data_IF_252439796818
#
_entry.id   IF_252439796818
#
_cell.length_a   1.000
_cell.length_b   1.000
_cell.length_c   1.000
_cell.angle_alpha   90.00
_cell.angle_beta   90.00
_cell.angle_gamma   90.00
#
_symmetry.space_group_name_H-M   'P 1'
#
loop_
_entity.id
_entity.type
_entity.pdbx_description
1 polymer ?
#
# COMPACT_ATOMS: atom_id res chain seq x y z
N UNK A 1 88.94 -19.39 21.02
CA UNK A 1 89.08 -19.88 22.36
C UNK A 1 87.78 -19.44 22.89
N UNK A 2 86.91 -20.29 23.47
CA UNK A 2 85.48 -19.96 24.23
C UNK A 2 84.22 -19.38 23.12
N UNK A 3 83.65 -20.50 22.67
CA UNK A 3 81.93 -20.14 22.07
C UNK A 3 80.95 -19.90 23.42
N UNK A 4 80.23 -18.97 23.15
CA UNK A 4 79.25 -18.93 23.89
C UNK A 4 77.98 -19.10 23.83
N UNK A 5 77.13 -20.22 23.65
CA UNK A 5 76.06 -20.60 23.25
C UNK A 5 74.98 -19.79 24.13
N UNK A 6 74.07 -18.60 23.32
CA UNK A 6 72.98 -18.50 23.40
C UNK A 6 71.62 -19.39 22.91
N UNK A 7 71.04 -19.76 23.97
CA UNK A 7 69.58 -20.59 23.64
C UNK A 7 68.19 -19.05 23.54
N UNK A 8 67.76 -18.98 22.27
CA UNK A 8 66.88 -18.48 22.45
C UNK A 8 65.31 -19.18 22.25
N UNK A 9 64.99 -18.79 23.71
CA UNK A 9 63.41 -19.79 23.84
C UNK A 9 62.65 -18.79 23.29
N UNK A 10 61.62 -19.56 22.34
CA UNK A 10 60.38 -18.55 21.66
C UNK A 10 59.21 -19.15 22.12
N UNK A 11 58.79 -18.30 23.00
CA UNK A 11 57.42 -18.22 23.53
C UNK A 11 56.41 -18.04 22.75
N UNK A 12 55.45 -19.40 22.14
CA UNK A 12 54.48 -18.91 21.21
C UNK A 12 53.28 -18.56 22.22
N UNK A 13 52.66 -17.56 21.71
CA UNK A 13 51.88 -16.47 22.37
C UNK A 13 50.54 -17.71 22.08
N UNK A 14 49.24 -18.12 22.12
CA UNK A 14 48.11 -18.43 21.30
C UNK A 14 47.21 -17.26 21.83
N UNK A 15 47.18 -16.81 20.47
CA UNK A 15 45.60 -15.77 20.56
C UNK A 15 45.30 -16.25 20.93
N UNK A 16 43.92 -16.57 21.15
CA UNK A 16 42.76 -17.01 21.24
C UNK A 16 41.52 -16.23 21.12
N UNK A 17 41.28 -15.89 19.53
CA UNK A 17 40.47 -14.52 18.96
C UNK A 17 38.94 -15.34 19.56
N UNK A 18 37.89 -14.39 19.74
CA UNK A 18 36.78 -14.90 20.51
C UNK A 18 36.06 -14.48 19.72
N UNK A 19 35.30 -15.69 18.73
CA UNK A 19 34.48 -16.19 18.07
C UNK A 19 33.38 -15.21 18.11
N UNK A 20 32.83 -13.94 17.36
CA UNK A 20 32.05 -13.42 17.14
C UNK A 20 30.65 -13.80 16.79
N UNK A 21 30.16 -14.80 17.33
CA UNK A 21 28.74 -15.64 17.37
C UNK A 21 28.11 -14.27 16.31
N UNK A 22 27.78 -14.53 14.67
CA UNK A 22 27.71 -13.35 13.91
C UNK A 22 25.99 -13.67 14.16
N UNK A 23 24.85 -13.10 14.92
CA UNK A 23 23.84 -12.91 15.21
C UNK A 23 23.14 -12.78 14.01
N UNK A 24 22.63 -14.03 13.38
CA UNK A 24 21.74 -13.87 11.85
C UNK A 24 20.39 -12.34 12.08
N UNK A 25 21.05 -11.47 11.44
CA UNK A 25 19.44 -10.86 11.79
C UNK A 25 18.20 -11.73 11.29
N UNK A 26 17.30 -11.56 11.86
CA UNK A 26 16.36 -12.07 11.97
C UNK A 26 15.27 -11.81 10.21
N UNK A 27 15.72 -12.89 9.56
CA UNK A 27 14.63 -12.96 7.80
C UNK A 27 13.23 -12.25 8.30
N UNK A 28 13.15 -11.39 7.64
CA UNK A 28 12.18 -10.64 7.46
C UNK A 28 10.69 -11.38 6.95
N UNK A 29 10.87 -12.94 7.39
CA UNK A 29 9.70 -13.95 7.12
C UNK A 29 9.01 -14.10 8.59
N UNK A 30 9.75 -13.60 9.54
CA UNK A 30 9.18 -14.46 11.03
C UNK A 30 8.45 -13.28 12.10
N UNK A 31 8.12 -12.01 11.08
CA UNK A 31 7.72 -10.74 11.55
C UNK A 31 5.95 -10.51 11.45
N UNK A 32 5.33 -11.43 11.35
CA UNK A 32 3.52 -11.78 11.73
C UNK A 32 3.09 -11.94 12.94
N UNK A 33 3.42 -10.46 13.45
CA UNK A 33 3.05 -10.32 14.70
C UNK A 33 0.93 -10.26 15.35
N UNK A 34 1.34 -11.30 15.89
CA UNK A 34 -0.05 -11.99 16.08
C UNK A 34 -0.24 -11.05 17.46
N UNK A 35 -1.47 -9.72 17.05
CA UNK A 35 -1.89 -9.04 18.31
C UNK A 35 -3.01 -10.51 19.17
N UNK A 36 -2.62 -10.43 20.34
CA UNK A 36 -3.55 -11.49 21.08
C UNK A 36 -5.33 -11.01 21.27
N UNK A 37 -5.78 -11.69 21.37
CA UNK A 37 -7.19 -11.98 22.10
C UNK A 37 -8.17 -11.13 21.73
N UNK A 38 -8.52 -10.11 20.69
CA UNK A 38 -9.54 -9.01 20.90
C UNK A 38 -10.71 -9.59 20.23
N UNK A 39 -12.06 -10.22 21.03
CA UNK A 39 -13.20 -10.56 20.79
C UNK A 39 -13.46 -9.93 19.65
N UNK A 40 -13.75 -10.28 18.71
CA UNK A 40 -14.17 -9.85 17.01
C UNK A 40 -15.68 -9.65 17.39
N UNK A 41 -15.80 -8.26 17.37
CA UNK A 41 -17.53 -7.87 17.06
C UNK A 41 -17.71 -7.53 15.48
N UNK A 42 -19.18 -8.09 15.10
CA UNK A 42 -18.93 -7.82 13.64
C UNK A 42 -19.55 -6.66 13.74
N UNK A 43 -20.14 -5.57 14.89
CA UNK A 43 -20.36 -3.95 14.40
C UNK A 43 -18.72 -3.36 14.48
N UNK A 44 -17.95 -3.80 14.91
CA UNK A 44 -16.80 -3.29 14.63
C UNK A 44 -15.93 -3.38 13.32
N UNK A 45 -16.68 -4.89 12.88
CA UNK A 45 -16.03 -5.11 11.49
C UNK A 45 -16.83 -4.32 10.80
N UNK A 46 -18.25 -4.06 10.51
CA UNK A 46 -19.35 -3.10 9.53
C UNK A 46 -18.55 -1.82 9.78
N UNK A 47 -17.65 -1.04 11.14
CA UNK A 47 -17.57 0.19 10.94
C UNK A 47 -16.78 0.21 10.73
N UNK A 48 -15.46 -0.34 10.60
CA UNK A 48 -13.74 -0.76 10.47
C UNK A 48 -14.23 -1.04 8.94
N UNK A 49 -15.04 -1.63 7.92
CA UNK A 49 -14.94 -1.82 6.36
C UNK A 49 -15.73 -0.02 6.22
N UNK A 50 -16.58 0.15 6.70
CA UNK A 50 -17.19 1.79 6.27
C UNK A 50 -16.82 2.67 6.71
N UNK A 51 -15.24 2.28 7.44
CA UNK A 51 -14.30 3.78 7.54
C UNK A 51 -13.63 3.67 6.01
N UNK A 52 -13.44 2.44 6.06
CA UNK A 52 -12.23 2.14 5.41
C UNK A 52 -12.56 2.48 3.24
N UNK A 53 -13.78 1.84 3.32
CA UNK A 53 -14.33 2.14 1.46
C UNK A 53 -15.50 2.52 1.13
N UNK A 54 -15.36 4.06 1.98
CA UNK A 54 -16.22 5.39 1.34
C UNK A 54 -15.89 5.32 -0.39
N UNK A 55 -16.81 5.31 -1.19
CA UNK A 55 -16.95 5.52 -2.63
C UNK A 55 -18.41 6.33 -3.07
N UNK A 56 -18.42 7.41 -3.66
CA UNK A 56 -19.93 7.53 -4.43
C UNK A 56 -20.91 6.47 -4.59
N UNK A 57 -21.98 7.15 -4.35
CA UNK A 57 -23.48 6.50 -4.49
C UNK A 57 -23.41 5.81 -5.77
N UNK A 58 -23.83 4.54 -6.08
CA UNK A 58 -23.48 3.49 -6.72
C UNK A 58 -22.15 3.45 -7.62
N UNK A 59 -20.97 3.85 -6.43
CA UNK A 59 -19.79 3.37 -7.29
C UNK A 59 -19.06 1.54 -7.17
N UNK A 60 -18.35 1.76 -7.38
CA UNK A 60 -17.08 0.46 -7.38
C UNK A 60 -15.99 0.92 -6.29
N UNK A 61 -15.59 -0.05 -5.39
CA UNK A 61 -13.90 0.31 -4.97
C UNK A 61 -13.34 -0.63 -5.59
N UNK A 62 -11.78 0.56 -5.76
CA UNK A 62 -10.98 0.85 -7.03
C UNK A 62 -9.73 -0.55 -5.84
N UNK A 63 -9.20 -1.23 -6.73
CA UNK A 63 -8.02 -1.88 -6.44
C UNK A 63 -7.20 -2.00 -7.59
N UNK A 64 -5.86 -2.67 -6.86
CA UNK A 64 -5.06 -3.04 -7.85
C UNK A 64 -5.73 -4.28 -9.26
N UNK A 65 -5.99 -4.51 -10.41
CA UNK A 65 -6.27 -4.97 -10.73
C UNK A 65 -5.01 -6.03 -12.31
N UNK A 66 -4.13 -5.17 -12.18
CA UNK A 66 -2.72 -5.72 -12.74
C UNK A 66 -1.57 -5.73 -11.78
N UNK A 67 -0.82 -6.58 -12.16
CA UNK A 67 0.54 -6.66 -11.36
C UNK A 67 1.04 -5.00 -10.41
N UNK A 68 0.70 -5.17 -9.09
CA UNK A 68 1.54 -4.14 -8.79
C UNK A 68 3.18 -4.16 -8.48
N UNK A 69 3.73 -3.19 -8.77
CA UNK A 69 4.95 -2.33 -9.35
C UNK A 69 5.62 -1.68 -7.65
N UNK A 70 5.81 -2.14 -6.75
CA UNK A 70 6.25 -0.90 -5.82
C UNK A 70 7.85 -0.12 -6.15
N UNK A 71 8.06 1.14 -5.99
CA UNK A 71 8.96 1.59 -5.69
C UNK A 71 9.51 2.70 -4.57
N UNK A 72 10.36 2.82 -4.22
CA UNK A 72 10.57 3.62 -2.71
C UNK A 72 11.66 4.50 -3.65
N UNK A 73 11.42 6.19 -3.16
CA UNK A 73 12.11 7.00 -3.36
C UNK A 73 12.05 7.80 -2.65
N UNK A 74 13.71 8.99 -2.78
CA UNK A 74 13.37 10.24 -1.96
C UNK A 74 14.62 10.00 -0.75
N UNK A 75 14.27 10.61 0.64
CA UNK A 75 15.48 11.02 1.49
C UNK A 75 15.99 10.02 2.23
N UNK A 76 15.37 8.50 2.00
CA UNK A 76 15.67 7.95 2.96
C UNK A 76 17.11 7.02 2.49
N UNK A 77 17.79 6.23 2.91
CA UNK A 77 18.77 5.61 2.58
C UNK A 77 18.30 4.37 1.23
N UNK A 78 19.37 3.87 0.77
CA UNK A 78 19.26 2.81 -0.28
C UNK A 78 18.80 1.18 0.32
N UNK A 79 19.16 1.06 1.32
CA UNK A 79 19.39 -0.13 2.17
C UNK A 79 17.46 0.19 2.71
N UNK A 80 17.49 0.82 3.45
CA UNK A 80 16.01 1.36 3.82
C UNK A 80 14.71 1.13 2.59
N UNK A 81 15.05 2.05 1.43
CA UNK A 81 14.40 2.02 0.52
C UNK A 81 13.96 0.50 -0.13
N UNK A 82 15.20 -0.28 0.05
CA UNK A 82 15.25 -1.48 0.02
C UNK A 82 13.90 -2.37 0.58
N UNK A 83 14.10 -2.25 1.89
CA UNK A 83 13.48 -2.96 3.04
C UNK A 83 12.22 -2.73 2.82
N UNK A 84 11.66 -1.08 2.71
CA UNK A 84 10.22 -0.50 2.47
C UNK A 84 9.33 -1.69 0.91
N UNK A 85 10.43 -1.38 -0.02
CA UNK A 85 10.17 -2.75 -1.21
C UNK A 85 9.57 -3.67 -0.57
N UNK A 86 10.98 -4.50 -0.57
CA UNK A 86 10.73 -6.14 0.11
C UNK A 86 9.14 -6.58 1.18
N UNK A 87 8.85 -5.53 2.08
CA UNK A 87 7.86 -5.45 3.07
C UNK A 87 6.46 -5.22 2.31
N UNK A 88 6.65 -4.18 1.43
CA UNK A 88 5.43 -3.69 0.17
C UNK A 88 5.20 -5.10 -0.35
N UNK A 89 5.83 -6.01 -0.73
CA UNK A 89 5.70 -7.21 -1.57
C UNK A 89 5.47 -8.50 -1.06
N UNK A 90 6.20 -8.50 0.27
CA UNK A 90 5.96 -9.47 1.49
C UNK A 90 4.07 -9.17 1.63
N UNK A 91 3.77 -7.93 1.96
CA UNK A 91 2.19 -7.58 2.76
C UNK A 91 1.36 -7.82 0.95
N UNK A 92 1.82 -7.22 -0.28
CA UNK A 92 0.91 -7.75 -1.10
C UNK A 92 0.79 -9.41 -1.01
N UNK A 93 1.99 -10.38 -1.38
CA UNK A 93 1.55 -11.67 -0.93
C UNK A 93 0.99 -11.98 -0.23
N UNK A 94 0.92 -11.98 1.08
CA UNK A 94 0.74 -12.20 2.33
C UNK A 94 -1.14 -11.47 1.80
N UNK A 95 -1.84 -10.78 1.60
CA UNK A 95 -3.18 -10.27 1.02
C UNK A 95 -3.31 -10.95 -0.23
N UNK A 96 -2.90 -11.65 -1.07
CA UNK A 96 -3.51 -12.11 -2.44
C UNK A 96 -3.21 -11.16 -3.74
N UNK A 97 -2.53 -10.41 -3.60
CA UNK A 97 -2.05 -8.97 -4.42
C UNK A 97 -0.66 -9.04 -5.79
N UNK A 98 -1.31 -9.39 -6.77
CA UNK A 98 -0.02 -9.80 -7.78
C UNK A 98 0.47 -8.41 -7.91
N UNK A 99 1.98 -9.41 -7.62
CA UNK A 99 3.13 -8.00 -7.80
C UNK A 99 4.44 -8.58 -8.62
N UNK A 100 4.69 -7.40 -9.96
CA UNK A 100 5.36 -7.66 -10.93
C UNK A 100 6.48 -7.91 -10.67
N UNK A 101 7.78 -8.79 -10.92
CA UNK A 101 9.17 -9.02 -11.01
C UNK A 101 9.94 -7.89 -10.86
N UNK A 102 10.92 -8.11 -10.12
CA UNK A 102 11.96 -7.01 -9.70
C UNK A 102 12.22 -6.77 -11.44
N UNK A 103 12.65 -5.22 -11.02
CA UNK A 103 13.42 -4.47 -12.14
C UNK A 103 11.59 -4.01 -13.33
N UNK A 104 10.60 -4.16 -12.63
CA UNK A 104 9.40 -4.00 -12.98
C UNK A 104 9.02 -2.32 -13.34
N UNK A 105 8.47 -2.08 -13.97
CA UNK A 105 7.91 -0.17 -14.29
C UNK A 105 6.86 0.16 -13.02
N UNK A 106 7.44 0.77 -12.31
CA UNK A 106 7.03 1.45 -11.28
C UNK A 106 5.34 2.27 -11.12
N UNK A 107 4.04 1.26 -10.63
CA UNK A 107 3.16 2.14 -10.27
C UNK A 107 2.42 1.92 -9.12
N UNK A 108 3.45 1.63 -8.43
CA UNK A 108 2.80 1.95 -6.71
C UNK A 108 4.32 2.31 -6.21
N UNK A 109 4.01 4.08 -6.03
CA UNK A 109 4.99 5.17 -5.50
C UNK A 109 5.24 5.71 -4.42
N UNK A 110 6.39 5.27 -3.28
CA UNK A 110 6.04 5.30 -1.98
C UNK A 110 7.76 6.75 -1.89
N UNK A 111 6.94 8.27 -1.63
CA UNK A 111 8.01 9.07 -1.93
C UNK A 111 8.32 9.60 -0.68
N UNK A 112 9.65 9.87 -0.10
CA UNK A 112 10.26 10.00 1.23
C UNK A 112 10.59 11.56 0.91
N UNK A 113 9.99 12.84 1.26
CA UNK A 113 10.62 14.36 1.09
C UNK A 113 10.31 15.19 2.27
N UNK A 114 11.20 16.44 2.02
CA UNK A 114 11.25 17.51 3.33
C UNK A 114 9.80 18.21 3.35
N UNK A 115 9.45 18.43 1.84
CA UNK A 115 7.96 18.84 1.68
C UNK A 115 7.38 18.79 0.71
N UNK A 116 6.23 17.89 1.24
CA UNK A 116 5.69 17.36 0.30
C UNK A 116 4.51 18.38 -0.90
N UNK A 117 4.15 19.57 -0.08
CA UNK A 117 3.66 20.60 -1.06
C UNK A 117 4.67 21.26 -2.51
N UNK A 118 5.96 21.26 -1.87
CA UNK A 118 6.49 21.76 -3.30
C UNK A 118 6.98 20.31 -4.39
N UNK A 119 7.21 19.36 -3.70
CA UNK A 119 7.29 17.58 -4.41
C UNK A 119 5.81 17.71 -5.11
N UNK A 120 4.93 17.70 -4.42
CA UNK A 120 3.36 17.51 -5.71
C UNK A 120 3.42 18.59 -6.41
N UNK A 121 3.28 20.02 -6.12
CA UNK A 121 3.47 21.20 -7.29
C UNK A 121 4.45 20.75 -8.59
N UNK A 122 5.50 20.41 -8.05
CA UNK A 122 6.44 19.54 -9.15
C UNK A 122 6.24 18.55 -10.02
N UNK A 123 5.62 17.83 -8.86
CA UNK A 123 5.01 16.49 -9.73
C UNK A 123 3.86 17.08 -10.86
N UNK A 124 2.98 17.25 -10.32
CA UNK A 124 1.79 18.01 -11.14
C UNK A 124 2.20 19.11 -12.53
N UNK A 125 3.69 20.29 -12.40
CA UNK A 125 3.96 20.57 -13.30
C UNK A 125 4.51 19.70 -14.31
N UNK A 126 5.69 18.78 -13.89
CA UNK A 126 6.24 18.08 -14.59
C UNK A 126 5.78 16.69 -15.35
N UNK A 127 4.74 15.83 -15.18
CA UNK A 127 4.29 15.00 -14.88
C UNK A 127 2.73 14.97 -14.58
N UNK A 128 1.80 15.90 -15.36
CA UNK A 128 0.71 15.87 -14.59
C UNK A 128 -0.41 14.40 -15.02
N UNK A 129 -0.43 13.86 -15.59
CA UNK A 129 -0.40 12.27 -15.52
C UNK A 129 -0.84 11.54 -14.30
N UNK A 130 0.60 12.01 -13.37
CA UNK A 130 -0.11 11.31 -11.93
C UNK A 130 -1.14 11.72 -11.44
N UNK A 131 -2.17 13.15 -11.81
CA UNK A 131 -3.27 13.55 -11.92
C UNK A 131 -4.38 13.44 -12.27
N UNK A 132 -4.06 12.44 -13.06
CA UNK A 132 -5.63 12.23 -13.83
C UNK A 132 -6.35 12.31 -13.01
N UNK A 133 -7.67 12.60 -13.84
CA UNK A 133 -8.99 12.53 -13.20
C UNK A 133 -9.49 13.84 -12.04
N UNK A 134 -7.92 14.55 -11.27
CA UNK A 134 -7.53 15.56 -10.46
C UNK A 134 -8.00 16.85 -11.05
N UNK A 135 -9.16 17.64 -10.89
CA UNK A 135 -9.41 19.12 -10.97
C UNK A 135 -7.87 19.96 -10.50
N UNK A 136 -7.37 20.88 -11.01
CA UNK A 136 -6.25 21.57 -10.37
C UNK A 136 -6.69 22.39 -8.92
N UNK A 137 -8.20 22.03 -8.50
CA UNK A 137 -8.36 22.69 -6.92
C UNK A 137 -8.19 21.41 -6.27
N UNK A 138 -8.73 20.21 -7.17
CA UNK A 138 -8.33 18.66 -5.89
C UNK A 138 -6.60 19.03 -5.88
N UNK A 139 -5.92 19.03 -6.73
CA UNK A 139 -4.72 19.03 -6.72
C UNK A 139 -3.80 20.06 -5.42
N UNK A 140 -4.12 21.19 -5.50
CA UNK A 140 -3.75 22.09 -4.85
C UNK A 140 -4.52 21.51 -3.16
N UNK A 141 -5.39 21.08 -3.27
CA UNK A 141 -5.75 21.06 -2.03
C UNK A 141 -5.22 19.56 -0.87
N UNK A 142 -4.58 18.64 -1.92
CA UNK A 142 -4.15 17.66 -1.94
C UNK A 142 -2.34 18.11 -1.34
N UNK A 143 -1.89 19.07 -1.98
CA UNK A 143 -0.10 19.92 -1.81
C UNK A 143 -0.92 20.48 -0.38
N UNK A 144 -1.79 20.98 -0.40
CA UNK A 144 -1.54 22.27 0.92
C UNK A 144 -2.25 21.66 2.25
N UNK A 145 -2.68 20.17 2.06
CA UNK A 145 -3.49 19.80 3.30
C UNK A 145 -2.20 19.87 4.24
N UNK A 146 -2.91 20.02 5.50
CA UNK A 146 -1.99 20.11 6.87
C UNK A 146 -1.52 19.18 7.23
N UNK A 147 -2.10 17.64 6.91
CA UNK A 147 -1.29 16.16 7.04
C UNK A 147 -0.47 15.64 6.40
N UNK A 148 0.67 15.59 7.12
CA UNK A 148 2.27 15.26 6.41
C UNK A 148 2.52 14.22 5.25
N UNK A 149 1.29 13.50 5.71
CA UNK A 149 1.47 12.35 4.03
C UNK A 149 0.19 13.02 3.52
N UNK A 150 0.62 12.64 1.65
CA UNK A 150 -0.50 12.92 0.87
C UNK A 150 -0.50 11.97 0.03
N UNK A 151 -1.62 10.81 -0.09
CA UNK A 151 -1.90 9.84 -0.63
C UNK A 151 -2.77 9.90 -1.92
N UNK A 152 -2.84 9.62 -3.14
CA UNK A 152 -3.85 9.48 -3.63
C UNK A 152 -3.72 8.51 -5.01
N UNK A 153 -4.97 7.90 -5.58
CA UNK A 153 -4.75 6.91 -6.78
C UNK A 153 -5.12 7.58 -8.02
N UNK A 154 -4.60 7.22 -9.29
CA UNK A 154 -4.62 6.88 -10.25
C UNK A 154 -5.43 5.85 -11.10
N UNK A 155 -6.77 6.17 -11.26
CA UNK A 155 -7.71 5.16 -11.73
C UNK A 155 -8.14 5.03 -13.56
N UNK A 156 -8.20 3.87 -13.65
CA UNK A 156 -8.74 3.50 -14.95
C UNK A 156 -9.89 2.91 -14.89
N UNK A 157 -9.98 2.12 -16.16
CA UNK A 157 -11.22 1.34 -15.87
C UNK A 157 -11.24 0.06 -16.66
N UNK A 158 -11.79 -1.07 -16.02
CA UNK A 158 -11.73 -2.23 -17.50
C UNK A 158 -12.45 -3.02 -17.95
N UNK A 159 -12.96 -3.23 -18.97
CA UNK A 159 -14.14 -3.54 -19.61
C UNK A 159 -14.69 -5.27 -19.22
N UNK A 160 -15.64 -5.66 -19.73
CA UNK A 160 -15.93 -7.00 -19.63
C UNK A 160 -15.33 -8.11 -20.32
N UNK A 161 -14.44 -7.38 -21.09
CA UNK A 161 -13.79 -7.95 -22.29
C UNK A 161 -11.92 -8.21 -21.06
N UNK A 162 -12.13 -7.59 -20.05
CA UNK A 162 -10.56 -7.60 -19.61
C UNK A 162 -9.66 -6.37 -19.93
N UNK A 163 -10.08 -5.77 -21.44
CA UNK A 163 -9.40 -5.23 -21.36
C UNK A 163 -9.48 -3.27 -20.71
N UNK A 164 -8.67 -2.33 -20.60
CA UNK A 164 -8.69 -1.17 -20.51
C UNK A 164 -9.38 -0.55 -21.20
N UNK A 165 -10.78 -0.03 -20.86
CA UNK A 165 -11.62 0.83 -21.18
C UNK A 165 -10.99 2.16 -21.61
N UNK A 166 -11.11 3.02 -22.70
CA UNK A 166 -10.51 4.10 -23.22
C UNK A 166 -11.77 5.18 -21.72
N UNK A 167 -10.17 6.13 -21.80
CA UNK A 167 -11.14 7.24 -21.11
C UNK A 167 -11.99 8.01 -21.66
N UNK A 168 -12.60 9.23 -21.67
CA UNK A 168 -13.47 9.54 -22.21
C UNK A 168 -13.28 10.66 -21.45
N UNK A 169 -12.44 11.79 -22.35
CA UNK A 169 -12.39 13.25 -21.93
C UNK A 169 -13.50 13.94 -22.67
N UNK A 170 -14.22 14.95 -21.95
CA UNK A 170 -15.19 15.97 -22.91
C UNK A 170 -14.10 16.69 -23.71
N UNK A 171 -14.41 17.06 -24.89
CA UNK A 171 -14.09 18.32 -25.59
C UNK A 171 -15.03 19.42 -25.89
N UNK A 172 -14.30 20.59 -25.88
CA UNK A 172 -14.95 21.73 -25.59
C UNK A 172 -15.86 22.00 -26.80
N UNK A 173 -16.12 20.86 -28.10
CA UNK A 173 -16.92 20.81 -29.10
C UNK A 173 -18.11 20.16 -28.78
N UNK A 174 -18.39 19.69 -27.68
CA UNK A 174 -19.51 19.04 -27.20
C UNK A 174 -19.65 17.45 -27.42
N UNK A 175 -18.42 16.24 -28.09
CA UNK A 175 -17.94 15.54 -27.80
C UNK A 175 -17.29 14.91 -26.95
N UNK A 176 -17.18 13.36 -26.83
CA UNK A 176 -15.96 12.97 -26.20
C UNK A 176 -14.98 12.18 -27.04
N UNK A 177 -13.92 12.57 -26.93
CA UNK A 177 -12.78 12.48 -27.39
C UNK A 177 -12.12 11.52 -26.46
N UNK A 178 -11.70 10.18 -26.92
CA UNK A 178 -11.21 8.94 -26.41
C UNK A 178 -9.64 8.72 -26.74
N UNK A 179 -8.58 8.90 -26.01
CA UNK A 179 -7.65 9.44 -26.41
C UNK A 179 -7.06 8.44 -25.40
N UNK A 180 -5.93 7.33 -25.89
CA UNK A 180 -5.15 5.79 -25.03
C UNK A 180 -4.58 6.53 -23.55
N UNK A 181 -4.14 7.77 -23.25
CA UNK A 181 -3.49 8.32 -22.06
C UNK A 181 -4.25 9.53 -21.38
N UNK A 182 -5.87 9.67 -22.07
CA UNK A 182 -6.29 10.90 -21.90
C UNK A 182 -6.10 12.24 -21.66
N UNK A 183 -4.94 12.18 -22.60
CA UNK A 183 -4.43 13.73 -22.99
C UNK A 183 -3.95 13.93 -24.25
N UNK A 184 -4.49 12.98 -25.12
CA UNK A 184 -3.53 13.14 -26.29
C UNK A 184 -2.23 12.91 -26.51
N UNK A 185 -1.39 12.49 -26.07
CA UNK A 185 -0.37 12.40 -26.02
C UNK A 185 0.28 10.81 -24.66
N UNK A 186 1.05 10.48 -25.52
CA UNK A 186 1.81 8.83 -24.46
C UNK A 186 2.71 9.68 -23.43
N UNK A 187 2.28 9.31 -22.40
CA UNK A 187 2.83 9.90 -21.28
C UNK A 187 4.61 8.95 -20.93
N UNK A 188 5.80 9.97 -20.85
CA UNK A 188 7.11 9.19 -20.79
C UNK A 188 7.22 9.65 -19.56
N UNK A 189 8.00 8.49 -19.02
CA UNK A 189 9.07 8.45 -17.79
C UNK A 189 9.75 9.26 -17.68
N UNK A 190 10.65 9.25 -16.55
CA UNK A 190 12.09 10.37 -16.75
C UNK A 190 13.01 9.30 -17.48
N UNK A 191 13.12 8.02 -17.74
CA UNK A 191 13.85 7.03 -18.45
C UNK A 191 13.72 7.40 -20.27
N UNK A 192 12.53 8.37 -20.43
CA UNK A 192 11.95 7.77 -21.92
C UNK A 192 11.06 7.62 -22.03
N UNK A 193 10.41 5.94 -21.34
CA UNK A 193 10.11 5.14 -21.22
C UNK A 193 7.80 5.49 -21.58
N UNK A 194 7.27 5.15 -22.14
CA UNK A 194 5.72 5.61 -22.03
C UNK A 194 5.28 5.12 -20.50
N UNK A 195 4.55 5.58 -19.97
CA UNK A 195 3.84 5.75 -18.56
C UNK A 195 2.67 5.20 -18.79
N UNK A 196 2.26 3.93 -18.58
CA UNK A 196 0.62 3.12 -19.11
C UNK A 196 1.26 2.46 -20.32
N UNK A 197 0.26 1.09 -19.81
CA UNK A 197 0.18 0.20 -21.31
C UNK A 197 0.32 0.90 -22.61
N UNK A 198 0.50 0.18 -23.52
CA UNK A 198 -1.04 0.35 -24.86
C UNK A 198 -2.14 0.05 -24.76
N UNK A 199 -2.46 1.29 -24.52
CA UNK A 199 -4.39 1.60 -24.79
C UNK A 199 -4.80 1.45 -25.94
N UNK A 200 -5.75 0.38 -26.19
CA UNK A 200 -6.19 -0.20 -27.32
C UNK A 200 -7.67 1.07 -27.57
N UNK A 201 -7.91 1.60 -28.19
CA UNK A 201 -9.19 2.16 -28.04
C UNK A 201 -10.24 1.47 -28.72
N UNK A 202 -11.16 0.74 -27.63
CA UNK A 202 -12.03 -0.24 -28.52
C UNK A 202 -13.39 0.87 -28.32
N UNK A 203 -14.13 1.14 -29.09
CA UNK A 203 -15.24 1.53 -29.41
C UNK A 203 -16.38 0.69 -28.57
N UNK A 204 -16.44 0.92 -27.35
CA UNK A 204 -17.25 -0.68 -27.03
C UNK A 204 -19.03 0.50 -26.19
N UNK A 205 -19.86 -0.37 -26.63
CA UNK A 205 -21.26 0.00 -26.55
C UNK A 205 -21.13 -0.39 -25.17
N UNK A 206 -21.63 -0.23 -23.93
CA UNK A 206 -21.34 -0.83 -22.90
C UNK A 206 -22.91 -0.72 -22.37
N UNK A 207 -23.74 -1.76 -22.43
CA UNK A 207 -25.25 -1.41 -22.03
C UNK A 207 -25.27 -2.10 -20.12
N UNK A 208 -25.76 -0.86 -19.33
CA UNK A 208 -25.69 -0.84 -18.25
C UNK A 208 -26.06 -1.95 -17.47
N UNK A 209 -25.68 -3.13 -16.77
CA UNK A 209 -26.77 -3.85 -15.98
C UNK A 209 -27.50 -3.41 -14.55
N UNK A 210 -28.35 -3.97 -14.09
CA UNK A 210 -29.33 -3.50 -13.23
C UNK A 210 -28.45 -4.22 -12.14
N UNK A 211 -27.67 -5.19 -12.24
CA UNK A 211 -26.90 -6.28 -10.79
C UNK A 211 -25.49 -6.46 -11.09
N UNK A 212 -25.24 -5.76 -11.96
CA UNK A 212 -23.62 -6.15 -12.50
C UNK A 212 -23.17 -4.61 -13.33
N UNK A 213 -21.97 -3.95 -12.93
CA UNK A 213 -21.91 -3.04 -13.61
C UNK A 213 -20.61 -3.17 -14.44
N UNK A 214 -20.77 -2.84 -16.13
CA UNK A 214 -20.30 -3.18 -17.24
C UNK A 214 -19.05 -3.07 -17.30
N UNK A 215 -17.97 -2.18 -16.30
CA UNK A 215 -16.78 -1.65 -16.18
C UNK A 215 -16.66 -1.78 -14.81
N UNK A 216 -15.26 -2.07 -14.49
CA UNK A 216 -14.80 -2.26 -13.08
C UNK A 216 -13.94 -1.33 -13.00
N UNK A 217 -13.54 0.08 -12.33
CA UNK A 217 -12.47 0.81 -11.00
C UNK A 217 -11.44 -0.09 -11.08
N UNK A 218 -10.14 0.32 -11.54
CA UNK A 218 -8.88 -0.36 -11.19
C UNK A 218 -7.78 0.98 -10.63
N UNK A 219 -6.75 0.51 -9.92
CA UNK A 219 -5.53 1.20 -9.81
C UNK A 219 -4.83 1.34 -11.07
N UNK A 220 -4.23 2.51 -12.07
CA UNK A 220 -3.20 2.53 -13.06
C UNK A 220 -1.98 2.69 -12.05
N UNK A 221 -2.13 3.96 -11.24
CA UNK A 221 -1.05 4.06 -10.86
C UNK A 221 -1.72 4.67 -9.10
N UNK A 222 -0.48 4.04 -8.05
CA UNK A 222 -1.18 4.65 -6.50
C UNK A 222 0.32 5.68 -6.25
N UNK A 223 0.43 6.19 -5.31
CA UNK A 223 1.33 7.87 -5.21
C UNK A 223 1.15 7.59 -4.07
N UNK A 224 2.27 7.85 -2.76
CA UNK A 224 2.14 8.44 -1.39
C UNK A 224 3.19 9.01 -1.51
N UNK A 225 3.18 10.49 -0.87
CA UNK A 225 4.25 11.56 -0.28
C UNK A 225 4.04 11.57 1.01
N UNK A 226 4.82 10.85 1.85
CA UNK A 226 5.40 11.75 3.11
C UNK A 226 6.35 12.43 3.26
N UNK A 227 6.06 13.54 4.28
CA UNK A 227 7.42 14.25 4.70
C UNK A 227 8.11 13.38 6.07
N UNK A 228 9.38 13.68 5.81
CA UNK A 228 10.38 12.86 6.74
C UNK A 228 10.25 13.22 8.20
N UNK A 229 9.68 14.13 8.71
CA UNK A 229 9.75 14.23 9.98
C UNK A 229 8.18 13.58 10.49
N UNK A 230 7.01 13.30 9.61
CA UNK A 230 6.22 12.36 9.68
C UNK A 230 6.93 10.86 10.04
N UNK A 231 7.99 10.11 9.71
CA UNK A 231 8.74 9.03 10.18
C UNK A 231 9.33 8.96 11.42
N UNK A 232 9.44 10.03 12.17
CA UNK A 232 9.94 10.04 13.54
C UNK A 232 9.59 9.34 14.59
N UNK A 233 10.15 8.16 15.37
CA UNK A 233 9.36 7.17 15.88
C UNK A 233 9.25 5.87 15.18
N UNK A 234 8.93 6.10 13.93
CA UNK A 234 8.50 4.74 13.57
C UNK A 234 9.66 4.07 13.02
N UNK A 235 9.46 2.77 12.83
CA UNK A 235 10.40 1.83 12.12
C UNK A 235 9.97 1.76 10.84
N UNK A 236 11.13 1.20 9.81
CA UNK A 236 10.78 0.63 8.72
C UNK A 236 9.98 0.28 8.28
N UNK A 237 9.81 -0.83 9.15
CA UNK A 237 8.09 -1.74 9.19
C UNK A 237 7.10 -1.22 9.24
N UNK A 238 7.12 -0.43 10.51
CA UNK A 238 5.59 0.40 10.65
C UNK A 238 5.51 1.20 9.74
N UNK A 239 6.70 2.08 8.80
CA UNK A 239 6.14 2.61 7.61
C UNK A 239 5.76 2.04 6.19
N UNK A 240 6.32 0.92 6.44
CA UNK A 240 6.40 0.04 4.99
C UNK A 240 4.57 -0.59 5.05
N UNK A 241 4.37 -0.85 6.27
CA UNK A 241 2.99 -1.47 6.28
C UNK A 241 2.32 -0.52 6.66
N UNK A 242 2.09 0.78 7.01
CA UNK A 242 1.57 1.97 6.62
C UNK A 242 1.29 2.38 4.97
N UNK A 243 2.07 2.41 4.48
CA UNK A 243 2.21 2.50 2.91
C UNK A 243 1.55 1.57 2.05
N UNK A 244 1.36 0.31 2.89
CA UNK A 244 0.97 -0.58 2.30
C UNK A 244 -0.44 -0.33 2.37
N UNK A 245 -0.99 0.00 3.26
CA UNK A 245 -2.75 0.10 3.85
C UNK A 245 -2.80 1.01 2.56
N UNK A 246 -2.04 1.76 2.70
CA UNK A 246 -2.34 3.73 2.12
C UNK A 246 -2.13 3.39 0.38
N UNK A 247 -1.57 2.27 0.04
CA UNK A 247 -1.40 2.24 -1.98
C UNK A 247 -1.87 1.02 -2.52
N UNK A 248 -2.41 0.10 -1.13
CA UNK A 248 -3.09 -0.78 -1.95
C UNK A 248 -4.63 -0.55 -1.47
N UNK A 249 -5.10 0.47 -1.02
CA UNK A 249 -6.69 0.48 -0.66
C UNK A 249 -6.67 2.25 -0.58
N UNK A 250 -7.59 2.20 -1.04
CA UNK A 250 -8.03 4.14 -1.08
C UNK A 250 -8.50 4.40 0.51
N UNK A 251 -7.63 4.57 1.24
CA UNK A 251 -8.08 4.68 3.12
C UNK A 251 -7.69 6.07 3.13
N UNK A 252 -8.75 6.70 4.12
CA UNK A 252 -8.79 7.45 5.15
C UNK A 252 -8.57 7.48 6.44
N UNK A 253 -7.48 7.46 7.31
CA UNK A 253 -7.18 7.50 8.22
C UNK A 253 -7.64 7.73 9.47
N UNK A 254 -8.32 9.93 9.09
CA UNK A 254 -9.29 10.09 10.23
C UNK A 254 -10.39 9.11 10.87
N UNK A 255 -10.71 8.77 9.40
CA UNK A 255 -12.50 7.91 9.74
C UNK A 255 -11.82 6.61 10.63
N UNK A 256 -11.09 5.86 10.32
CA UNK A 256 -10.08 4.96 10.94
C UNK A 256 -10.11 5.08 12.46
N UNK A 257 -9.38 6.32 12.79
CA UNK A 257 -9.32 6.28 14.37
C UNK A 257 -10.51 6.65 14.93
N UNK A 258 -11.23 6.67 14.80
CA UNK A 258 -12.90 7.06 15.43
C UNK A 258 -13.47 5.32 15.75
N UNK A 259 -13.04 4.17 14.99
CA UNK A 259 -13.15 2.99 15.05
C UNK A 259 -13.26 1.79 16.18
N UNK A 260 -12.23 2.31 16.84
CA UNK A 260 -11.61 2.09 18.40
C UNK A 260 -10.42 0.81 17.30
N UNK A 261 -10.34 -0.03 16.87
CA UNK A 261 -9.94 -1.35 15.85
C UNK A 261 -8.23 -0.83 15.82
N UNK A 262 -7.35 -1.58 16.45
CA UNK A 262 -6.34 -1.54 16.05
C UNK A 262 -5.84 -2.10 14.87
N UNK A 263 -5.51 -0.78 14.04
CA UNK A 263 -4.74 -0.84 12.74
C UNK A 263 -3.52 0.19 12.47
N UNK A 264 -2.17 0.08 11.62
CA UNK A 264 -1.68 0.34 11.08
C UNK A 264 -2.00 1.71 10.73
N UNK A 265 -2.80 2.00 10.09
CA UNK A 265 -3.21 3.18 9.68
C UNK A 265 -3.02 4.88 11.17
N UNK A 266 -3.15 4.01 12.51
CA UNK A 266 -2.85 5.38 13.16
C UNK A 266 -1.53 5.61 13.76
N UNK A 267 -0.34 5.17 13.14
CA UNK A 267 0.76 4.97 13.48
C UNK A 267 1.45 6.62 12.99
N UNK A 268 0.97 7.50 11.97
CA UNK A 268 1.42 8.47 11.60
C UNK A 268 1.06 9.66 12.65
N UNK A 269 -0.65 9.27 12.70
CA UNK A 269 -0.86 10.33 13.35
C UNK A 269 -1.11 10.13 15.37
N UNK A 270 -0.74 9.33 15.29
CA UNK A 270 -0.59 8.86 17.22
C UNK A 270 0.37 9.64 17.51
N UNK A 271 0.07 9.93 18.70
CA UNK A 271 0.36 10.77 20.00
C UNK A 271 2.35 9.93 20.33
N UNK A 272 3.36 10.32 20.18
CA UNK A 272 4.61 9.58 20.73
C UNK A 272 4.30 8.49 21.91
N UNK A 273 3.74 9.18 22.67
CA UNK A 273 3.46 8.09 23.73
C UNK A 273 2.67 6.54 23.71
N UNK A 274 1.79 6.79 23.04
CA UNK A 274 0.90 5.90 22.16
C UNK A 274 1.28 4.83 22.15
N UNK A 275 0.28 3.58 22.49
CA UNK A 275 1.12 2.50 21.64
C UNK A 275 0.14 1.99 20.45
N UNK A 276 1.42 2.56 19.36
CA UNK A 276 0.99 2.21 18.29
C UNK A 276 1.46 0.42 17.86
N UNK A 277 0.49 -0.31 16.77
CA UNK A 277 0.92 -1.52 16.15
C UNK A 277 2.55 -1.84 15.41
N UNK A 278 3.16 -2.48 16.20
CA UNK A 278 4.64 -2.27 15.70
C UNK A 278 4.91 -2.87 14.04
N UNK A 279 3.68 -3.69 13.43
CA UNK A 279 3.31 -4.05 12.20
C UNK A 279 2.01 -4.11 11.81
N UNK A 280 1.38 -4.20 10.67
CA UNK A 280 0.35 -4.95 10.28
C UNK A 280 -0.48 -5.05 11.09
N UNK A 281 -1.57 -5.75 11.61
CA UNK A 281 -2.53 -5.76 12.20
C UNK A 281 -3.31 -7.46 11.65
N UNK A 282 -3.81 -8.36 12.30
CA UNK A 282 -5.03 -8.88 11.66
C UNK A 282 -6.15 -8.29 10.81
N UNK A 283 -6.46 -7.31 11.30
CA UNK A 283 -7.75 -6.70 11.21
C UNK A 283 -7.15 -5.80 9.82
N UNK A 284 -6.17 -5.22 9.33
CA UNK A 284 -5.48 -4.34 8.14
C UNK A 284 -5.29 -5.77 7.36
N UNK A 285 -4.79 -6.49 7.79
CA UNK A 285 -4.42 -8.15 6.83
C UNK A 285 -5.77 -8.54 6.16
N UNK A 286 -6.57 -9.02 6.92
CA UNK A 286 -8.18 -9.78 6.62
C UNK A 286 -8.84 -7.98 5.54
N UNK A 287 -8.90 -7.27 5.96
CA UNK A 287 -9.16 -6.12 5.14
C UNK A 287 -8.58 -6.07 3.47
N UNK A 288 -7.04 -6.38 3.54
CA UNK A 288 -6.55 -6.45 1.90
C UNK A 288 -7.05 -7.93 1.53
N UNK A 289 -6.80 -8.76 1.87
CA UNK A 289 -7.26 -10.23 1.80
C UNK A 289 -8.76 -9.62 1.06
N UNK A 290 -9.62 -9.36 1.86
CA UNK A 290 -11.67 -9.43 1.91
C UNK A 290 -11.30 -8.29 0.32
N UNK A 291 -10.79 -7.02 0.26
CA UNK A 291 -10.84 -6.45 -0.68
C UNK A 291 -10.28 -7.30 -2.21
N UNK A 292 -9.06 -7.64 -2.02
CA UNK A 292 -8.72 -8.45 -3.20
C UNK A 292 -9.18 -9.77 -3.62
N UNK A 293 -10.42 -10.30 -2.39
CA UNK A 293 -10.91 -11.26 -2.92
C UNK A 293 -12.14 -11.39 -3.61
N UNK A 294 -12.39 -10.05 -3.58
CA UNK A 294 -14.12 -9.45 -4.22
C UNK A 294 -14.17 -10.03 -5.47
N UNK A 295 -15.49 -10.91 -5.60
CA UNK A 295 -15.90 -10.57 -7.18
C UNK A 295 -15.48 -9.27 -7.95
N UNK A 296 -15.20 -9.53 -9.67
CA UNK A 296 -15.39 -8.77 -10.50
C UNK A 296 -16.90 -8.12 -10.24
N UNK A 297 -16.87 -6.66 -10.85
CA UNK A 297 -18.42 -5.77 -11.70
C UNK A 297 -19.19 -5.85 -10.73
N UNK A 298 -19.09 -5.91 -9.39
CA UNK A 298 -20.13 -5.86 -8.47
C UNK A 298 -20.00 -4.26 -8.21
N UNK A 299 -21.20 -3.67 -7.26
CA UNK A 299 -21.60 -2.80 -6.96
C UNK A 299 -21.32 -2.38 -5.45
N UNK A 300 -20.68 -1.40 -4.80
CA UNK A 300 -20.15 -0.91 -3.84
C UNK A 300 -21.21 -1.48 -2.46
N UNK A 301 -22.61 -2.13 -2.48
CA UNK A 301 -22.97 -2.21 -1.07
C UNK A 301 -22.75 -4.00 -1.42
N UNK A 302 -22.66 -4.36 -2.23
CA UNK A 302 -22.61 -6.09 -2.55
C UNK A 302 -21.09 -6.09 -2.35
N UNK A 303 -20.19 -5.21 -2.64
CA UNK A 303 -18.68 -5.55 -2.35
C UNK A 303 -17.97 -5.32 -0.83
N UNK A 304 -18.99 -4.58 -0.02
CA UNK A 304 -18.80 -4.08 1.00
C UNK A 304 -19.34 -5.47 2.15
N UNK A 305 -20.81 -5.67 1.51
CA UNK A 305 -21.17 -7.14 2.14
C UNK A 305 -20.47 -7.93 2.68
N UNK A 306 -19.73 -8.34 0.85
CA UNK A 306 -18.96 -9.71 0.78
C UNK A 306 -17.59 -9.41 1.60
N UNK A 307 -16.78 -8.02 2.06
CA UNK A 307 -15.48 -8.09 2.58
C UNK A 307 -15.87 -8.14 4.35
N UNK A 308 -16.97 -8.19 4.88
CA UNK A 308 -17.68 -7.78 6.04
C UNK A 308 -17.57 -9.53 6.15
N UNK A 309 -18.22 -10.38 5.70
CA UNK A 309 -18.39 -11.69 5.31
C UNK A 309 -17.07 -12.03 5.30
N UNK A 310 -15.94 -11.86 4.39
CA UNK A 310 -15.01 -12.36 4.58
C UNK A 310 -13.85 -12.10 5.13
N UNK A 311 -13.97 -10.49 6.21
CA UNK A 311 -13.30 -10.59 7.29
C UNK A 311 -14.12 -11.49 8.65
N UNK A 312 -15.32 -11.20 8.51
CA UNK A 312 -16.01 -11.97 10.01
C UNK A 312 -15.14 -13.23 9.97
N UNK A 313 -15.45 -14.30 8.94
CA UNK A 313 -14.94 -15.59 8.79
C UNK A 313 -13.62 -15.72 8.84
N UNK A 314 -12.36 -14.55 8.49
CA UNK A 314 -10.92 -14.82 8.97
C UNK A 314 -10.62 -14.24 10.30
N UNK A 315 -11.17 -13.20 10.94
CA UNK A 315 -10.61 -12.82 11.94
C UNK A 315 -10.97 -13.73 13.24
N UNK A 316 -13.15 -14.16 12.96
CA UNK A 316 -13.18 -15.10 14.12
C UNK A 316 -12.48 -16.37 13.83
N UNK A 317 -12.01 -16.98 13.16
CA UNK A 317 -11.48 -18.42 12.75
C UNK A 317 -10.08 -18.06 13.42
N UNK A 318 -9.72 -16.60 13.36
CA UNK A 318 -8.53 -16.45 13.91
C UNK A 318 -7.71 -16.60 15.24
N UNK A 319 -9.31 -15.98 15.79
CA UNK A 319 -9.51 -15.98 17.18
C UNK A 319 -9.11 -17.30 17.76
N UNK A 320 -9.39 -18.56 17.29
CA UNK A 320 -9.99 -19.98 18.31
C UNK A 320 -11.18 -20.06 18.75
N UNK A 321 -11.65 -21.21 18.98
CA UNK A 321 -12.48 -21.65 19.86
C UNK A 321 -12.08 -20.82 21.00
N UNK A 322 -13.13 -20.23 21.67
CA UNK A 322 -13.12 -19.30 22.83
C UNK A 322 -13.04 -20.57 23.84
N UNK A 323 -12.32 -20.27 24.77
CA UNK A 323 -12.14 -21.54 25.80
C UNK A 323 -13.21 -21.35 26.79
N UNK A 324 -14.37 -22.33 26.91
CA UNK A 324 -15.35 -22.23 27.85
C UNK A 324 -14.87 -22.59 29.00
N UNK A 325 -14.27 -21.76 29.49
CA UNK A 325 -14.10 -21.41 30.99
C UNK A 325 -14.72 -22.20 32.30
N UNK A 326 -14.75 -23.53 32.16
CA UNK A 326 -15.45 -23.91 33.44
C UNK A 326 -16.00 -23.12 34.70
N UNK A 327 -17.33 -22.97 35.34
CA UNK A 327 -17.32 -22.06 36.38
C UNK A 327 -16.17 -22.77 37.68
N UNK A 328 -16.25 -22.04 38.23
CA UNK A 328 -15.07 -22.57 39.73
C UNK A 328 -16.28 -23.31 40.49
N UNK A 329 -15.74 -24.68 40.84
CA UNK A 329 -16.05 -25.32 41.64
C UNK A 329 -16.17 -25.07 43.00
#
# INVERSE_FOLDING_TARGET
MRQVSHYILAAAALFAAPAFAQQSAPRAEDSVVVVEGVRVNERQIDTFVDALTEVEFGGQISRFERLACPAVVGLLSREQNADIVSRLRAVAEAAGIEVAEEGCRPNLLVVVTHNKREFIEQLDRRYPAYFHAMSARQVRRLAQSHDPVAVWHVEGRIGPDGQEAPLAVPNFAGGMILTPDGFGRPMQGPDGNLIGGDFTVVDVTYTPGRIRATTRPHFVASVMVAELGALAGLTTTQFADYAAMRTFAETEPARVALTGVPTILKAIDAPLDSAVPLTLTHWDLSFLRALYALPENQFENMQRSNMRRLMTEELVNAAGPAEEQAPPS
#
